data_IF_123156791624
#
_entry.id   IF_123156791624
#
_cell.length_a   1.000
_cell.length_b   1.000
_cell.length_c   1.000
_cell.angle_alpha   90.00
_cell.angle_beta   90.00
_cell.angle_gamma   90.00
#
_symmetry.space_group_name_H-M   'P 1'
#
loop_
_entity.id
_entity.type
_entity.pdbx_description
1 polymer ?
#
# COMPACT_ATOMS: atom_id res chain seq x y z
N UNK A 1 41.98 45.36 -26.04
CA UNK A 1 41.18 45.59 -25.38
C UNK A 1 40.39 43.62 -25.47
N UNK A 2 41.02 43.08 -26.33
CA UNK A 2 39.87 41.92 -26.29
C UNK A 2 40.51 40.70 -25.35
N UNK A 3 41.66 41.04 -24.50
CA UNK A 3 41.82 40.03 -23.29
C UNK A 3 40.94 40.46 -22.07
N UNK A 4 40.56 41.60 -21.51
CA UNK A 4 39.45 42.30 -20.69
C UNK A 4 38.20 41.60 -20.77
N UNK A 5 37.59 41.54 -21.89
CA UNK A 5 36.39 40.65 -21.95
C UNK A 5 36.26 39.62 -21.58
N UNK A 6 37.30 38.32 -22.73
CA UNK A 6 37.64 37.44 -21.93
C UNK A 6 37.66 37.11 -20.44
N UNK A 7 38.14 38.15 -19.85
CA UNK A 7 38.64 37.15 -18.33
C UNK A 7 36.81 38.04 -17.38
N UNK A 8 36.44 38.75 -17.86
CA UNK A 8 35.07 39.51 -17.40
C UNK A 8 33.94 38.38 -17.73
N UNK A 9 33.87 37.68 -19.14
CA UNK A 9 32.89 36.58 -19.22
C UNK A 9 33.50 35.03 -18.68
N UNK A 10 34.81 34.97 -18.54
CA UNK A 10 35.06 33.89 -17.51
C UNK A 10 34.70 33.95 -16.24
N UNK A 11 34.47 35.51 -15.67
CA UNK A 11 34.34 35.91 -14.00
C UNK A 11 32.48 35.58 -14.19
N UNK A 12 31.62 35.88 -14.92
CA UNK A 12 30.93 35.53 -15.12
C UNK A 12 29.96 34.65 -15.13
N UNK A 13 30.60 33.60 -16.06
CA UNK A 13 30.32 32.10 -15.78
C UNK A 13 31.10 31.47 -15.06
N UNK A 14 31.73 32.01 -13.45
CA UNK A 14 32.02 31.04 -12.47
C UNK A 14 31.02 31.83 -11.62
N UNK A 15 30.85 32.80 -11.45
CA UNK A 15 29.55 33.79 -10.66
C UNK A 15 28.21 33.15 -10.73
N UNK A 16 28.34 31.72 -11.60
CA UNK A 16 26.56 31.32 -12.13
C UNK A 16 26.58 29.77 -11.07
N UNK A 17 27.86 29.32 -10.82
CA UNK A 17 27.79 28.19 -10.19
C UNK A 17 27.31 28.67 -8.61
N UNK A 18 25.22 28.74 -8.86
CA UNK A 18 25.11 29.38 -7.78
C UNK A 18 25.54 28.57 -6.39
N UNK A 19 25.57 29.08 -5.26
CA UNK A 19 25.55 28.03 -3.92
C UNK A 19 24.87 27.46 -3.63
N UNK A 20 24.61 26.49 -3.54
CA UNK A 20 22.83 25.86 -2.78
C UNK A 20 23.72 25.41 -1.52
N UNK A 21 22.40 25.69 -0.52
CA UNK A 21 22.70 26.09 0.76
C UNK A 21 21.88 24.16 1.18
N UNK A 22 21.62 23.63 0.45
CA UNK A 22 20.98 22.24 0.76
C UNK A 22 22.21 21.69 1.60
N UNK A 23 21.75 20.85 2.77
CA UNK A 23 22.31 20.42 3.86
C UNK A 23 23.12 19.31 2.61
N UNK A 24 24.28 18.96 2.68
CA UNK A 24 24.52 17.27 2.19
C UNK A 24 23.76 16.18 2.56
N UNK A 25 22.86 15.38 1.50
CA UNK A 25 22.07 14.11 2.10
C UNK A 25 23.02 13.20 2.49
N UNK A 26 22.52 12.81 3.74
CA UNK A 26 23.89 11.26 4.93
C UNK A 26 22.44 10.39 4.80
N UNK A 27 22.24 8.97 4.44
CA UNK A 27 21.63 8.17 4.88
C UNK A 27 21.89 7.90 6.34
N UNK A 28 20.30 8.19 7.11
CA UNK A 28 20.34 7.78 8.86
C UNK A 28 20.36 6.30 8.84
N UNK A 29 21.45 5.89 9.70
CA UNK A 29 22.28 4.35 9.93
C UNK A 29 20.26 3.67 10.13
N UNK A 30 20.22 2.52 10.18
CA UNK A 30 18.75 1.66 10.10
C UNK A 30 18.71 1.35 11.73
N UNK A 31 17.98 1.96 12.34
CA UNK A 31 17.66 1.30 14.09
C UNK A 31 17.23 -0.18 14.24
N UNK A 32 17.74 -1.02 13.66
CA UNK A 32 17.57 -2.46 13.56
C UNK A 32 18.40 -3.15 13.65
N UNK A 33 18.52 -4.65 13.77
CA UNK A 33 19.23 -5.34 14.17
C UNK A 33 20.00 -6.02 12.13
N UNK A 34 21.19 -6.30 12.64
CA UNK A 34 21.81 -7.17 11.60
C UNK A 34 21.60 -8.14 10.90
N UNK A 35 20.61 -9.07 11.67
CA UNK A 35 20.07 -10.75 11.29
C UNK A 35 18.53 -10.46 12.17
N UNK A 36 17.71 -10.98 11.04
CA UNK A 36 16.10 -11.39 11.93
C UNK A 36 15.95 -12.49 12.98
N UNK A 37 15.45 -12.47 13.82
CA UNK A 37 15.08 -13.39 14.92
C UNK A 37 14.75 -14.58 14.24
N UNK A 38 15.38 -15.79 15.25
CA UNK A 38 15.02 -16.87 14.70
C UNK A 38 15.42 -17.58 12.93
N UNK A 39 16.55 -17.05 12.91
CA UNK A 39 17.02 -17.25 11.37
C UNK A 39 18.33 -18.03 11.27
N UNK A 40 17.83 -19.73 11.25
CA UNK A 40 18.72 -20.67 11.11
C UNK A 40 19.83 -20.81 10.98
N UNK A 41 20.01 -20.21 9.02
CA UNK A 41 21.11 -20.23 8.24
C UNK A 41 21.00 -18.76 7.48
N UNK A 42 22.50 -18.30 7.26
CA UNK A 42 22.01 -16.82 6.33
C UNK A 42 21.80 -17.50 4.81
N UNK A 43 20.67 -17.41 4.47
CA UNK A 43 20.12 -17.80 3.13
C UNK A 43 20.60 -16.82 2.09
N UNK A 44 21.87 -17.45 1.25
CA UNK A 44 22.97 -16.55 0.28
C UNK A 44 22.09 -15.82 -0.26
N UNK A 45 22.60 -15.08 -0.97
CA UNK A 45 22.21 -13.60 -1.03
C UNK A 45 21.24 -13.34 -2.49
N UNK A 46 20.64 -14.43 -3.14
CA UNK A 46 20.11 -14.56 -4.38
C UNK A 46 18.57 -14.69 -4.56
N UNK A 47 17.84 -14.20 -3.19
CA UNK A 47 16.44 -13.64 -3.12
C UNK A 47 16.35 -12.80 -3.92
N UNK A 48 16.46 -12.74 -5.42
CA UNK A 48 15.75 -11.98 -6.40
C UNK A 48 14.31 -11.66 -6.28
N UNK A 49 14.08 -10.62 -6.64
CA UNK A 49 12.55 -9.78 -6.54
C UNK A 49 11.74 -11.05 -7.47
N UNK A 50 11.44 -11.81 -6.59
CA UNK A 50 10.24 -12.50 -7.49
C UNK A 50 8.75 -12.08 -7.70
N UNK A 51 8.82 -12.06 -8.79
CA UNK A 51 7.45 -11.27 -9.52
C UNK A 51 6.50 -12.12 -9.07
N UNK A 52 5.22 -11.43 -8.69
CA UNK A 52 4.18 -11.45 -8.38
C UNK A 52 3.85 -12.95 -9.29
N UNK A 53 3.76 -12.72 -10.39
CA UNK A 53 3.09 -14.12 -11.49
C UNK A 53 4.08 -15.60 -11.31
N UNK A 54 5.08 -15.27 -10.64
CA UNK A 54 6.23 -16.13 -9.80
C UNK A 54 5.59 -16.65 -8.76
N UNK A 55 5.54 -16.38 -8.03
CA UNK A 55 4.79 -16.12 -6.49
C UNK A 55 3.79 -16.56 -6.47
N UNK A 56 2.84 -16.44 -7.30
CA UNK A 56 1.40 -17.30 -7.11
C UNK A 56 1.45 -18.25 -8.16
N UNK A 57 1.09 -19.42 -7.56
CA UNK A 57 1.06 -20.84 -8.55
C UNK A 57 -0.44 -21.08 -9.46
N UNK A 58 -1.51 -20.83 -8.80
CA UNK A 58 -2.66 -20.69 -9.23
C UNK A 58 -3.24 -19.87 -10.49
N UNK A 59 -3.17 -20.45 -11.64
CA UNK A 59 -3.73 -19.56 -12.62
C UNK A 59 -4.62 -18.63 -12.71
N UNK A 60 -5.88 -18.78 -11.62
CA UNK A 60 -7.56 -18.10 -11.68
C UNK A 60 -6.92 -17.44 -10.75
N UNK A 61 -6.04 -17.40 -9.77
CA UNK A 61 -5.49 -16.42 -8.64
C UNK A 61 -4.71 -15.06 -9.90
N UNK A 62 -3.69 -15.60 -10.09
CA UNK A 62 -3.02 -14.44 -10.95
C UNK A 62 -3.24 -14.04 -12.00
N UNK A 63 -4.88 -14.42 -12.85
CA UNK A 63 -5.92 -14.16 -13.74
C UNK A 63 -6.56 -12.25 -12.88
N UNK A 64 -6.90 -13.19 -11.58
CA UNK A 64 -7.62 -12.18 -10.54
C UNK A 64 -7.11 -10.84 -10.33
N UNK A 65 -5.63 -11.36 -10.06
CA UNK A 65 -4.78 -10.32 -10.02
C UNK A 65 -4.24 -9.44 -10.53
N UNK A 66 -4.48 -9.90 -12.00
CA UNK A 66 -4.02 -9.01 -13.38
C UNK A 66 -5.22 -8.20 -13.30
N UNK A 67 -6.58 -8.70 -13.38
CA UNK A 67 -8.27 -7.74 -13.03
C UNK A 67 -7.65 -7.13 -12.36
N UNK A 68 -7.48 -6.72 -10.85
CA UNK A 68 -7.17 -5.97 -10.06
C UNK A 68 -6.44 -5.28 -10.45
N UNK A 69 -5.43 -5.60 -10.56
CA UNK A 69 -4.40 -4.35 -10.98
C UNK A 69 -4.43 -3.12 -12.32
N UNK A 70 -5.45 -3.81 -13.13
CA UNK A 70 -5.98 -3.15 -14.56
C UNK A 70 -7.20 -2.20 -13.78
N UNK A 71 -7.95 -2.85 -12.63
CA UNK A 71 -9.46 -2.30 -12.17
C UNK A 71 -9.42 -1.51 -10.73
N UNK A 72 -8.45 -1.84 -10.27
CA UNK A 72 -8.86 -1.50 -8.49
C UNK A 72 -8.91 0.31 -8.79
N UNK A 73 -9.81 0.65 -8.33
CA UNK A 73 -9.59 2.35 -8.10
C UNK A 73 -8.03 2.97 -6.99
N UNK A 74 -8.01 2.32 -6.25
CA UNK A 74 -6.80 3.10 -4.62
C UNK A 74 -5.79 3.05 -5.66
N UNK A 75 -5.13 2.33 -6.77
CA UNK A 75 -4.08 1.73 -7.48
C UNK A 75 -4.49 2.86 -8.61
N UNK A 76 -5.55 3.50 -9.25
CA UNK A 76 -5.67 4.41 -10.00
C UNK A 76 -5.40 5.41 -9.26
N UNK A 77 -6.51 5.72 -8.34
CA UNK A 77 -5.32 7.08 -7.51
C UNK A 77 -4.06 7.02 -7.48
N UNK A 78 -3.81 6.67 -7.08
CA UNK A 78 -2.10 6.17 -7.06
C UNK A 78 -1.30 6.53 -7.53
N UNK A 79 -1.71 5.82 -9.21
CA UNK A 79 -1.11 6.56 -10.42
C UNK A 79 -1.28 7.92 -10.50
N UNK A 80 -2.61 8.13 -10.48
CA UNK A 80 -3.32 9.77 -10.88
C UNK A 80 -2.48 10.69 -9.62
N UNK A 81 -1.92 10.21 -8.58
CA UNK A 81 -1.63 11.46 -7.75
C UNK A 81 0.15 11.49 -8.49
N UNK A 82 0.64 10.22 -9.33
CA UNK A 82 1.95 10.84 -9.31
C UNK A 82 1.67 11.77 -10.77
N UNK A 83 0.74 12.05 -11.29
CA UNK A 83 0.67 12.82 -12.57
C UNK A 83 0.54 14.30 -11.98
N UNK A 84 0.06 14.24 -11.00
CA UNK A 84 -0.37 15.70 -10.11
C UNK A 84 0.74 15.82 -9.31
N UNK A 85 1.67 14.90 -8.94
CA UNK A 85 2.78 15.73 -8.18
C UNK A 85 3.56 15.96 -9.42
N UNK A 86 3.95 15.15 -10.22
CA UNK A 86 4.92 15.25 -11.62
C UNK A 86 4.52 16.58 -12.22
N UNK A 87 3.17 16.98 -12.13
CA UNK A 87 2.73 18.63 -13.16
C UNK A 87 3.09 19.40 -11.65
N UNK A 88 2.94 19.36 -10.52
CA UNK A 88 4.12 20.08 -9.81
C UNK A 88 5.07 20.46 -9.62
N UNK A 89 6.17 19.58 -9.55
CA UNK A 89 7.28 19.60 -10.08
C UNK A 89 7.99 20.04 -11.14
N UNK A 90 6.97 20.24 -12.02
CA UNK A 90 7.51 20.85 -13.71
C UNK A 90 7.03 22.18 -13.34
N UNK A 91 6.18 23.04 -12.86
CA UNK A 91 5.54 24.17 -12.19
C UNK A 91 6.86 24.84 -11.34
N UNK A 92 7.59 23.91 -9.84
CA UNK A 92 8.58 24.36 -9.67
C UNK A 92 9.93 24.37 -10.42
N UNK A 93 10.00 23.71 -11.29
CA UNK A 93 11.30 23.60 -12.58
C UNK A 93 10.37 24.96 -13.78
N UNK A 94 9.50 24.95 -14.01
CA UNK A 94 9.06 26.25 -14.60
C UNK A 94 9.90 27.84 -14.09
N UNK A 95 9.68 27.82 -12.61
CA UNK A 95 10.14 28.83 -11.74
C UNK A 95 12.04 29.35 -11.96
N UNK A 96 12.40 28.30 -12.56
CA UNK A 96 13.83 28.84 -13.06
C UNK A 96 13.97 29.42 -14.21
N UNK A 97 12.73 29.53 -15.02
CA UNK A 97 13.15 30.71 -16.54
C UNK A 97 12.00 31.58 -16.25
N UNK A 98 12.04 32.46 -16.74
CA UNK A 98 11.51 33.37 -17.16
C UNK A 98 10.23 33.62 -17.62
N UNK A 99 9.03 34.25 -17.05
CA UNK A 99 7.66 33.79 -17.92
C UNK A 99 7.40 35.26 -18.62
N UNK A 100 7.35 35.48 -19.78
CA UNK A 100 6.58 36.58 -20.89
C UNK A 100 5.49 36.60 -20.90
N UNK A 101 4.65 37.26 -20.77
CA UNK A 101 3.60 37.78 -21.16
C UNK A 101 3.22 38.66 -22.23
N UNK A 102 2.06 39.30 -22.77
CA UNK A 102 1.50 40.40 -23.13
C UNK A 102 0.90 40.92 -22.13
N UNK A 103 1.12 42.23 -22.22
CA UNK A 103 0.46 43.41 -21.09
C UNK A 103 0.13 44.52 -22.11
N UNK A 104 -1.14 44.96 -21.87
CA UNK A 104 -1.70 46.10 -22.05
C UNK A 104 -2.25 46.79 -20.94
N UNK A 105 -1.30 47.77 -20.81
CA UNK A 105 -2.35 48.59 -18.64
C UNK A 105 -2.74 50.33 -19.87
N UNK A 106 -3.68 50.53 -18.44
CA UNK A 106 -3.76 52.20 -18.99
C UNK A 106 -3.86 52.64 -17.54
N UNK A 107 -2.93 53.48 -17.01
CA UNK A 107 -2.91 54.39 -16.08
C UNK A 107 -3.89 55.35 -16.27
N UNK A 108 -4.22 56.23 -15.22
CA UNK A 108 -4.59 57.55 -15.07
C UNK A 108 -4.33 57.89 -13.47
N UNK A 109 -3.38 58.91 -13.67
CA UNK A 109 -3.26 59.67 -11.75
C UNK A 109 -3.20 60.81 -12.60
N UNK A 110 -3.60 61.99 -11.12
CA UNK A 110 -2.82 63.03 -10.96
C UNK A 110 -1.46 63.23 -11.18
N UNK A 111 -1.07 64.50 -12.18
CA UNK A 111 0.30 64.92 -12.52
C UNK A 111 0.97 65.61 -11.21
N UNK A 112 0.49 65.90 -10.09
CA UNK A 112 1.11 66.70 -9.09
C UNK A 112 0.87 68.30 -9.53
N UNK A 113 0.78 68.66 -10.91
CA UNK A 113 0.25 69.95 -11.24
C UNK A 113 -1.15 70.76 -11.44
N UNK A 114 -2.00 69.57 -10.68
CA UNK A 114 -3.28 70.11 -10.95
C UNK A 114 -3.71 69.04 -11.76
N UNK A 115 -2.97 68.80 -12.87
CA UNK A 115 -3.76 67.85 -14.05
C UNK A 115 -3.56 66.39 -13.65
N UNK A 116 -3.97 65.89 -15.32
CA UNK A 116 -4.51 64.32 -15.13
C UNK A 116 -3.39 63.92 -16.00
N UNK A 117 -2.61 63.09 -16.08
CA UNK A 117 -1.56 62.17 -17.01
C UNK A 117 -2.43 61.10 -17.05
N UNK A 118 -2.25 60.59 -18.29
CA UNK A 118 -2.49 59.32 -18.61
C UNK A 118 -1.68 58.66 -19.06
N UNK A 119 -1.32 57.43 -19.06
CA UNK A 119 -0.31 56.30 -19.99
C UNK A 119 -1.03 54.92 -19.99
N UNK A 120 -0.80 55.11 -21.50
CA UNK A 120 -1.60 53.81 -22.01
C UNK A 120 -0.08 52.81 -22.55
N UNK A 121 -0.25 51.53 -22.70
CA UNK A 121 0.88 50.81 -22.73
C UNK A 121 0.63 49.55 -23.12
N UNK A 122 1.27 48.74 -24.20
CA UNK A 122 0.61 47.47 -24.51
C UNK A 122 2.45 47.17 -25.63
N UNK A 123 2.72 45.39 -24.78
CA UNK A 123 3.81 45.08 -25.07
C UNK A 123 4.42 44.03 -24.45
N UNK A 124 5.68 43.23 -24.83
CA UNK A 124 5.65 41.98 -23.92
C UNK A 124 6.20 42.60 -22.65
N UNK A 125 6.17 41.48 -21.26
CA UNK A 125 6.66 42.16 -20.29
C UNK A 125 6.90 40.60 -19.44
N UNK A 126 8.02 40.61 -18.65
CA UNK A 126 8.61 39.79 -17.48
C UNK A 126 8.11 40.09 -16.54
N UNK A 127 7.55 39.32 -15.42
CA UNK A 127 7.28 39.89 -14.51
C UNK A 127 7.94 39.00 -13.07
N UNK A 128 8.88 40.17 -12.59
CA UNK A 128 9.63 39.64 -11.18
C UNK A 128 10.58 38.27 -11.33
N UNK A 129 11.24 37.93 -12.58
CA UNK A 129 11.47 36.83 -12.54
C UNK A 129 12.34 36.64 -11.53
N UNK A 130 13.35 35.95 -10.73
CA UNK A 130 14.13 35.11 -9.61
C UNK A 130 15.27 35.07 -10.22
N UNK A 131 16.36 35.60 -10.12
CA UNK A 131 17.57 34.80 -10.52
C UNK A 131 18.10 34.08 -9.34
N UNK A 132 18.33 32.50 -9.38
CA UNK A 132 18.50 31.95 -8.68
C UNK A 132 19.91 31.69 -8.01
N UNK A 133 20.42 32.98 -7.63
CA UNK A 133 22.50 33.05 -6.99
C UNK A 133 22.72 32.27 -5.72
N UNK A 134 21.76 32.05 -5.32
CA UNK A 134 21.76 31.35 -3.41
C UNK A 134 20.69 29.95 -3.42
N UNK A 135 20.58 29.42 -4.68
CA UNK A 135 20.09 28.23 -4.80
C UNK A 135 18.88 27.82 -3.79
N UNK A 136 18.03 29.24 -3.84
CA UNK A 136 16.50 28.71 -3.48
C UNK A 136 15.78 28.31 -4.23
N UNK A 137 15.56 28.45 -5.81
CA UNK A 137 14.63 27.93 -6.54
C UNK A 137 15.28 26.50 -6.91
N UNK A 138 16.57 26.17 -6.95
CA UNK A 138 17.55 24.79 -7.04
C UNK A 138 16.71 24.48 -6.04
N UNK A 139 17.18 24.36 -4.31
CA UNK A 139 16.31 23.62 -3.55
C UNK A 139 14.48 23.28 -3.27
N UNK A 140 13.75 24.37 -3.52
CA UNK A 140 12.14 24.08 -4.39
C UNK A 140 12.31 22.89 -5.35
N UNK A 141 13.20 23.06 -6.48
CA UNK A 141 12.61 22.33 -7.12
C UNK A 141 13.20 20.87 -6.90
N UNK A 142 14.45 20.76 -6.37
CA UNK A 142 15.13 19.48 -5.52
C UNK A 142 14.19 18.90 -4.80
N UNK A 143 13.16 19.25 -3.90
CA UNK A 143 12.31 18.76 -2.73
C UNK A 143 11.00 18.25 -3.80
N UNK A 144 10.88 19.01 -4.62
CA UNK A 144 9.48 18.59 -5.44
C UNK A 144 9.88 17.71 -6.53
N UNK A 145 10.75 17.38 -6.86
CA UNK A 145 11.69 16.01 -7.72
C UNK A 145 11.22 15.20 -6.70
N UNK A 146 12.29 14.99 -5.26
CA UNK A 146 11.82 13.73 -4.42
C UNK A 146 10.40 13.45 -3.96
N UNK A 147 9.73 14.38 -4.09
CA UNK A 147 8.03 14.67 -3.85
C UNK A 147 7.51 13.81 -5.02
N UNK A 148 8.10 14.16 -6.27
CA UNK A 148 7.67 13.22 -7.39
C UNK A 148 8.00 11.51 -7.53
N UNK A 149 9.24 11.37 -6.61
CA UNK A 149 10.09 10.24 -6.80
C UNK A 149 9.10 9.14 -5.31
N UNK A 150 8.98 10.12 -4.82
CA UNK A 150 8.04 9.78 -3.65
C UNK A 150 6.95 8.95 -3.78
N UNK A 151 6.23 9.74 -4.76
CA UNK A 151 4.89 9.19 -5.12
C UNK A 151 5.02 7.85 -6.11
N UNK A 152 6.21 8.08 -6.86
CA UNK A 152 5.97 6.70 -7.78
C UNK A 152 5.91 5.66 -6.66
N UNK A 153 7.10 5.86 -5.71
CA UNK A 153 7.21 4.68 -4.72
C UNK A 153 6.16 4.15 -3.74
N UNK A 154 4.90 5.45 -3.77
CA UNK A 154 3.90 5.23 -2.83
C UNK A 154 3.10 4.18 -3.68
N UNK A 155 2.92 4.51 -5.17
CA UNK A 155 2.14 3.56 -6.06
C UNK A 155 2.64 2.64 -6.30
N UNK A 156 3.82 2.11 -6.18
CA UNK A 156 4.54 0.85 -6.04
C UNK A 156 4.46 -0.04 -4.67
N UNK A 157 4.30 0.88 -3.48
CA UNK A 157 3.88 0.39 -2.05
C UNK A 157 2.13 -0.53 -2.29
N UNK A 158 1.52 0.51 -2.95
CA UNK A 158 0.14 0.55 -3.15
C UNK A 158 -0.10 -1.11 -3.89
N UNK A 159 0.54 -1.67 -5.11
CA UNK A 159 0.14 -2.30 -5.95
C UNK A 159 1.02 -3.62 -5.21
N UNK A 160 2.11 -3.61 -4.29
CA UNK A 160 2.40 -4.81 -3.40
C UNK A 160 1.64 -5.25 -2.78
N UNK A 161 0.25 -4.18 -1.69
CA UNK A 161 -0.26 -4.33 -0.83
C UNK A 161 -1.77 -4.35 -1.68
N UNK A 162 -2.04 -4.26 -2.88
CA UNK A 162 -3.35 -4.93 -3.91
C UNK A 162 -3.13 -6.57 -3.91
N UNK A 163 -1.85 -6.75 -4.80
CA UNK A 163 -1.32 -8.01 -5.01
C UNK A 163 -1.75 -9.10 -3.24
N UNK A 164 -1.11 -8.56 -2.09
CA UNK A 164 -1.23 -9.25 -0.71
C UNK A 164 -2.43 -9.53 -0.73
N UNK A 165 -3.61 -8.32 -0.78
CA UNK A 165 -4.93 -8.42 -0.42
C UNK A 165 -6.01 -9.12 -0.68
N UNK A 166 -5.58 -9.36 -2.45
CA UNK A 166 -6.16 -9.53 -3.38
C UNK A 166 -5.91 -11.15 -3.00
N UNK A 167 -4.73 -11.51 -2.90
CA UNK A 167 -4.52 -12.99 -2.57
C UNK A 167 -4.81 -13.49 -1.13
N UNK A 168 -4.66 -12.82 0.12
CA UNK A 168 -5.06 -13.27 1.01
C UNK A 168 -7.04 -13.36 1.33
N UNK A 169 -7.37 -12.39 0.44
CA UNK A 169 -9.06 -12.18 0.34
C UNK A 169 -9.62 -13.51 -0.04
N UNK A 170 -8.69 -14.23 -1.60
CA UNK A 170 -8.78 -15.23 -2.30
C UNK A 170 -9.25 -16.31 -1.34
N UNK A 171 -7.82 -16.67 -0.73
CA UNK A 171 -7.70 -17.69 0.08
C UNK A 171 -8.86 -17.72 1.21
N UNK A 172 -9.14 -16.68 1.79
CA UNK A 172 -10.36 -16.54 2.67
C UNK A 172 -11.75 -16.83 2.12
N UNK A 173 -11.66 -16.76 0.66
CA UNK A 173 -13.13 -17.04 0.01
C UNK A 173 -13.04 -18.32 0.26
N UNK A 174 -11.47 -19.07 -0.16
CA UNK A 174 -11.64 -20.59 -0.47
C UNK A 174 -11.64 -21.62 0.80
N UNK A 175 -11.45 -21.04 1.62
CA UNK A 175 -11.77 -21.10 2.81
C UNK A 175 -13.08 -21.15 3.62
N UNK A 176 -13.60 -20.00 3.39
CA UNK A 176 -14.85 -19.98 3.30
C UNK A 176 -15.73 -21.30 2.58
N UNK A 177 -15.57 -21.61 1.35
CA UNK A 177 -16.28 -22.50 0.82
C UNK A 177 -15.99 -23.76 1.04
N UNK A 178 -15.15 -23.84 1.98
CA UNK A 178 -14.54 -25.58 2.36
C UNK A 178 -15.35 -25.75 3.88
N UNK A 179 -15.20 -24.51 4.57
CA UNK A 179 -15.78 -24.52 5.85
C UNK A 179 -17.72 -24.62 5.57
N UNK A 180 -18.15 -24.01 4.60
CA UNK A 180 -19.57 -23.86 4.06
C UNK A 180 -20.06 -25.02 3.75
N UNK A 181 -18.89 -25.63 3.17
CA UNK A 181 -19.29 -27.52 2.39
C UNK A 181 -19.47 -28.29 3.70
N UNK A 182 -18.18 -28.09 4.47
CA UNK A 182 -18.36 -28.88 6.06
C UNK A 182 -19.58 -28.90 6.99
N UNK A 183 -19.98 -27.44 7.14
CA UNK A 183 -21.03 -26.93 7.91
C UNK A 183 -22.11 -27.67 7.12
N UNK A 184 -22.16 -27.34 6.07
CA UNK A 184 -23.76 -28.12 5.32
C UNK A 184 -23.93 -29.14 5.38
N UNK A 185 -22.92 -30.16 5.17
CA UNK A 185 -22.80 -31.70 5.43
C UNK A 185 -23.31 -31.73 7.22
N UNK A 186 -23.11 -30.60 7.77
CA UNK A 186 -22.93 -31.27 9.42
C UNK A 186 -24.35 -31.23 9.84
N UNK A 187 -24.97 -29.73 9.39
CA UNK A 187 -26.36 -29.61 9.40
C UNK A 187 -26.97 -30.97 8.92
N UNK A 188 -27.06 -30.84 7.72
CA UNK A 188 -27.74 -32.09 7.32
C UNK A 188 -27.95 -32.99 8.50
N UNK A 189 -26.55 -33.94 8.69
CA UNK A 189 -26.61 -34.99 9.16
C UNK A 189 -27.31 -34.66 10.41
N UNK A 190 -27.15 -33.72 11.05
CA UNK A 190 -27.72 -33.29 12.69
C UNK A 190 -28.92 -33.23 12.51
N UNK A 191 -29.91 -32.87 11.60
CA UNK A 191 -31.30 -32.92 11.19
C UNK A 191 -31.50 -34.04 11.18
N UNK A 192 -31.08 -34.93 10.66
CA UNK A 192 -31.09 -36.49 10.11
C UNK A 192 -31.08 -37.51 11.67
N UNK A 193 -30.36 -37.40 12.44
CA UNK A 193 -30.44 -37.42 13.85
C UNK A 193 -31.76 -36.98 15.05
N UNK A 194 -31.66 -35.50 14.88
CA UNK A 194 -33.00 -34.85 15.25
C UNK A 194 -34.31 -35.55 14.86
N UNK A 195 -34.36 -35.94 13.56
CA UNK A 195 -35.72 -36.85 13.35
C UNK A 195 -35.42 -38.07 13.48
N UNK A 196 -34.86 -38.73 13.98
CA UNK A 196 -34.62 -40.24 14.47
C UNK A 196 -34.85 -40.17 16.35
N UNK A 197 -34.26 -38.97 16.93
CA UNK A 197 -34.24 -38.76 18.16
C UNK A 197 -35.75 -39.10 18.24
N UNK A 198 -36.26 -37.77 17.82
CA UNK A 198 -37.98 -37.29 17.81
C UNK A 198 -38.75 -38.80 17.60
N UNK A 199 -38.52 -39.15 16.54
CA UNK A 199 -39.25 -40.86 16.60
C UNK A 199 -38.73 -42.18 17.51
N UNK A 200 -37.79 -42.10 17.88
CA UNK A 200 -37.54 -42.74 19.02
C UNK A 200 -38.16 -42.32 20.50
N UNK A 201 -38.26 -40.98 20.88
CA UNK A 201 -38.72 -40.56 21.80
C UNK A 201 -40.37 -40.34 21.62
N UNK A 202 -40.93 -40.48 20.68
CA UNK A 202 -42.42 -40.68 20.05
C UNK A 202 -42.68 -42.04 20.57
N UNK A 203 -42.04 -43.10 20.28
CA UNK A 203 -42.20 -44.40 20.65
C UNK A 203 -41.47 -44.98 21.86
N UNK A 204 -41.04 -43.77 22.67
CA UNK A 204 -40.95 -43.86 24.31
C UNK A 204 -39.31 -44.93 24.54
N UNK A 205 -38.60 -44.97 23.05
CA UNK A 205 -37.17 -45.62 23.24
C UNK A 205 -35.88 -44.60 24.06
N UNK A 206 -36.50 -43.31 23.89
CA UNK A 206 -35.54 -42.36 24.30
C UNK A 206 -35.49 -41.44 25.12
N UNK A 207 -34.93 -40.98 26.37
CA UNK A 207 -35.39 -39.52 27.05
C UNK A 207 -35.63 -38.78 25.91
N UNK A 208 -36.11 -37.72 26.95
CA UNK A 208 -36.75 -36.41 26.25
C UNK A 208 -35.46 -35.53 26.98
N UNK A 209 -34.06 -35.84 27.53
CA UNK A 209 -32.71 -35.09 27.50
C UNK A 209 -32.18 -35.13 26.31
N UNK A 210 -32.05 -36.49 25.72
CA UNK A 210 -31.68 -36.55 24.19
C UNK A 210 -32.35 -36.16 23.79
N UNK A 211 -33.31 -36.10 23.00
CA UNK A 211 -34.50 -34.95 22.32
C UNK A 211 -33.80 -33.79 22.12
N UNK A 212 -33.64 -33.23 23.37
CA UNK A 212 -33.61 -31.73 23.75
C UNK A 212 -32.25 -31.39 23.49
N UNK A 213 -31.43 -32.48 23.40
CA UNK A 213 -29.90 -32.47 22.99
C UNK A 213 -29.74 -32.13 21.46
N UNK A 214 -30.12 -32.98 20.67
CA UNK A 214 -30.36 -33.45 19.55
C UNK A 214 -31.03 -32.19 18.71
N UNK A 215 -31.77 -31.58 19.65
CA UNK A 215 -32.21 -30.35 19.22
C UNK A 215 -31.23 -28.97 19.43
N UNK A 216 -31.04 -28.77 20.48
CA UNK A 216 -29.97 -27.85 20.85
C UNK A 216 -28.76 -28.06 19.59
N UNK A 217 -28.04 -29.23 19.67
CA UNK A 217 -27.39 -29.62 18.32
C UNK A 217 -27.59 -28.62 16.99
N UNK A 218 -28.77 -29.29 16.31
CA UNK A 218 -29.49 -28.93 15.50
C UNK A 218 -29.36 -27.63 15.29
N UNK A 219 -30.14 -26.93 16.37
CA UNK A 219 -30.04 -24.91 16.19
C UNK A 219 -28.48 -24.51 15.85
N UNK A 220 -27.78 -25.23 16.82
CA UNK A 220 -26.35 -24.50 16.45
C UNK A 220 -25.56 -24.96 15.31
N UNK A 221 -25.76 -26.08 15.02
CA UNK A 221 -25.48 -26.20 13.21
C UNK A 221 -26.07 -25.53 12.20
N UNK A 222 -27.63 -24.87 12.59
CA UNK A 222 -28.51 -23.75 11.78
C UNK A 222 -27.58 -22.62 11.63
N UNK A 223 -27.20 -21.93 12.86
CA UNK A 223 -26.86 -20.79 13.89
C UNK A 223 -25.65 -20.59 12.80
N UNK A 224 -24.89 -21.68 13.03
CA UNK A 224 -23.48 -21.85 12.16
C UNK A 224 -23.27 -21.28 10.69
N UNK A 225 -24.37 -22.28 10.14
CA UNK A 225 -24.54 -21.89 8.62
C UNK A 225 -24.70 -20.78 8.20
N UNK A 226 -25.76 -20.55 8.37
CA UNK A 226 -26.27 -18.47 8.36
C UNK A 226 -25.07 -18.04 8.71
N UNK A 227 -23.99 -17.89 10.12
CA UNK A 227 -22.84 -17.25 9.97
C UNK A 227 -22.01 -17.55 8.92
N UNK A 228 -21.26 -18.82 8.44
CA UNK A 228 -20.64 -19.47 7.42
C UNK A 228 -21.03 -18.68 6.11
N UNK A 229 -22.84 -18.69 5.89
CA UNK A 229 -22.92 -17.67 4.53
C UNK A 229 -22.78 -16.81 4.82
N UNK A 230 -23.00 -16.08 5.66
CA UNK A 230 -22.52 -14.26 5.84
C UNK A 230 -21.24 -14.02 5.70
N UNK A 231 -20.14 -14.72 6.52
CA UNK A 231 -18.59 -14.89 5.96
C UNK A 231 -17.95 -14.89 4.75
N UNK A 232 -19.20 -15.69 3.97
CA UNK A 232 -18.26 -15.98 2.34
C UNK A 232 -18.92 -14.74 1.58
N UNK A 233 -20.15 -14.38 1.91
CA UNK A 233 -20.54 -12.82 1.21
C UNK A 233 -19.54 -11.87 1.67
N UNK A 234 -19.29 -11.67 2.96
CA UNK A 234 -18.30 -10.77 3.28
C UNK A 234 -17.34 -10.66 2.58
N UNK A 235 -16.22 -12.18 2.39
CA UNK A 235 -15.30 -12.37 1.71
C UNK A 235 -15.57 -11.64 -0.22
N UNK A 236 -16.54 -12.34 -0.64
CA UNK A 236 -16.57 -11.96 -2.27
C UNK A 236 -17.04 -10.43 -2.09
N UNK A 237 -17.76 -9.77 -1.40
CA UNK A 237 -17.34 -8.35 -1.48
C UNK A 237 -16.57 -7.46 -1.47
N UNK A 238 -15.72 -7.93 -0.45
CA UNK A 238 -14.01 -7.70 -0.07
C UNK A 238 -13.44 -7.95 -1.61
N UNK A 239 -13.49 -9.42 -2.43
CA UNK A 239 -12.76 -9.06 -3.31
C UNK A 239 -13.10 -8.14 -4.73
N UNK A 240 -14.69 -7.88 -4.30
CA UNK A 240 -15.11 -7.28 -5.39
C UNK A 240 -15.04 -5.72 -5.24
N UNK A 241 -14.61 -5.45 -4.16
CA UNK A 241 -13.88 -3.95 -3.87
C UNK A 241 -12.84 -3.83 -4.50
N UNK A 242 -11.63 -4.87 -4.34
CA UNK A 242 -10.26 -5.41 -4.40
C UNK A 242 -9.95 -5.44 -6.32
N UNK A 243 -10.96 -6.10 -6.67
CA UNK A 243 -11.13 -5.86 -7.86
C UNK A 243 -11.40 -5.22 -8.63
N UNK A 244 -12.69 -4.24 -8.07
CA UNK A 244 -13.10 -2.59 -8.75
C UNK A 244 -14.27 -3.24 -9.11
N UNK A 245 -14.49 -4.52 -9.68
CA UNK A 245 -15.78 -5.01 -10.77
C UNK A 245 -16.08 -6.60 -10.13
N UNK A 246 -17.16 -6.89 -9.90
CA UNK A 246 -17.77 -8.41 -9.69
C UNK A 246 -16.68 -9.51 -10.16
N UNK A 247 -15.90 -9.84 -9.60
CA UNK A 247 -15.16 -10.95 -10.28
C UNK A 247 -15.81 -12.21 -10.77
N UNK A 248 -15.05 -12.57 -12.34
CA UNK A 248 -15.95 -13.48 -13.08
C UNK A 248 -15.91 -14.76 -12.28
N UNK A 249 -17.16 -15.49 -12.49
CA UNK A 249 -17.03 -16.80 -11.57
C UNK A 249 -16.60 -17.81 -11.85
N UNK A 250 -15.32 -17.89 -12.96
CA UNK A 250 -14.40 -19.11 -13.73
C UNK A 250 -13.48 -18.49 -12.66
N UNK A 251 -12.54 -17.80 -11.92
CA UNK A 251 -11.72 -16.77 -11.77
C UNK A 251 -12.04 -16.98 -10.13
N UNK A 252 -12.92 -17.65 -9.79
CA UNK A 252 -13.45 -17.64 -8.11
C UNK A 252 -13.03 -19.08 -7.79
N UNK A 253 -12.49 -19.15 -5.91
CA UNK A 253 -12.16 -20.70 -5.80
C UNK A 253 -13.34 -21.57 -6.08
N UNK A 254 -13.05 -23.06 -6.35
CA UNK A 254 -13.96 -24.00 -6.64
C UNK A 254 -14.46 -24.38 -5.28
N UNK A 255 -15.83 -24.67 -5.07
CA UNK A 255 -16.07 -25.14 -3.98
C UNK A 255 -15.73 -26.72 -3.93
N UNK A 256 -15.06 -27.68 -2.94
CA UNK A 256 -14.83 -28.57 -2.76
C UNK A 256 -15.94 -29.35 -3.08
N UNK A 257 -15.83 -30.44 -3.89
CA UNK A 257 -16.14 -31.24 -3.98
C UNK A 257 -16.56 -32.45 -2.98
N UNK A 258 -16.93 -32.32 -2.06
CA UNK A 258 -16.74 -33.43 -1.08
C UNK A 258 -17.04 -34.55 -1.72
N UNK A 259 -16.35 -35.71 -1.59
CA UNK A 259 -16.73 -36.93 -2.05
C UNK A 259 -17.94 -37.55 -0.63
N UNK A 260 -19.30 -38.11 -2.10
CA UNK A 260 -20.18 -39.10 -1.15
C UNK A 260 -19.59 -39.28 -0.03
N UNK A 261 -20.41 -39.14 1.26
CA UNK A 261 -20.23 -40.34 2.79
C UNK A 261 -20.10 -41.75 2.02
N UNK A 262 -18.62 -42.71 1.83
CA UNK A 262 -18.69 -44.21 0.86
C UNK A 262 -19.33 -45.04 2.61
N UNK A 263 -20.36 -45.66 2.55
CA UNK A 263 -21.13 -46.62 3.21
C UNK A 263 -20.11 -47.49 2.28
N UNK A 264 -19.17 -47.92 2.77
CA UNK A 264 -18.62 -49.31 3.00
C UNK A 264 -18.78 -49.99 4.15
N UNK A 265 -19.94 -50.93 4.37
CA UNK A 265 -20.51 -51.59 5.38
C UNK A 265 -21.49 -50.16 6.43
N UNK A 266 -22.27 -49.10 5.98
CA UNK A 266 -23.20 -48.00 6.69
C UNK A 266 -21.99 -47.40 7.54
N UNK A 267 -20.64 -47.42 7.77
CA UNK A 267 -19.70 -46.46 8.53
C UNK A 267 -20.12 -44.94 7.65
N UNK A 268 -20.20 -43.76 7.77
CA UNK A 268 -19.94 -42.57 7.38
C UNK A 268 -18.36 -42.52 7.93
N UNK A 269 -17.78 -42.84 6.86
CA UNK A 269 -16.11 -42.64 6.57
C UNK A 269 -16.15 -40.83 6.33
N UNK A 270 -15.66 -39.97 6.83
CA UNK A 270 -15.56 -38.66 6.81
C UNK A 270 -14.29 -38.52 6.87
N UNK A 271 -14.00 -38.14 4.74
CA UNK A 271 -12.87 -37.98 4.60
C UNK A 271 -12.20 -36.97 5.17
N UNK A 272 -11.18 -36.36 5.84
CA UNK A 272 -10.49 -35.69 5.54
C UNK A 272 -9.69 -35.42 4.32
N UNK A 273 -10.06 -34.71 3.62
CA UNK A 273 -9.54 -34.44 2.32
C UNK A 273 -8.21 -33.76 2.61
N UNK A 274 -7.37 -34.18 1.97
CA UNK A 274 -6.18 -33.39 1.57
C UNK A 274 -6.41 -32.67 0.48
N UNK A 275 -6.13 -30.59 0.53
CA UNK A 275 -5.89 -30.21 -0.26
C UNK A 275 -4.42 -30.02 -0.31
N UNK A 276 -4.09 -30.14 -1.72
CA UNK A 276 -2.55 -30.18 -1.89
C UNK A 276 -2.62 -28.58 -1.77
N UNK A 277 -2.23 -28.34 -0.89
CA UNK A 277 -1.37 -26.87 -0.83
C UNK A 277 -0.23 -26.21 -1.01
N UNK A 278 0.63 -26.65 -1.59
CA UNK A 278 2.06 -26.90 -1.93
C UNK A 278 1.95 -26.27 -3.39
N UNK A 279 1.01 -25.96 -3.98
CA UNK A 279 0.64 -25.75 -5.46
C UNK A 279 0.69 -24.26 -5.82
N UNK A 280 -0.01 -23.91 -5.15
CA UNK A 280 -0.97 -21.91 -4.87
C UNK A 280 0.34 -21.14 -4.43
N UNK A 281 1.19 -21.13 -3.63
CA UNK A 281 2.29 -20.25 -3.32
C UNK A 281 3.52 -20.75 -3.56
N UNK A 282 4.86 -20.15 -3.55
CA UNK A 282 6.21 -20.81 -3.66
C UNK A 282 6.68 -20.46 -2.32
N UNK A 283 7.38 -20.80 -2.26
CA UNK A 283 8.52 -20.45 -1.02
C UNK A 283 9.40 -19.05 -1.75
N UNK A 284 9.19 -18.28 -0.06
CA UNK A 284 10.35 -16.69 -0.40
C UNK A 284 10.84 -17.26 0.65
N UNK A 285 12.73 -16.89 0.70
CA UNK A 285 13.60 -16.99 1.62
C UNK A 285 13.81 -15.72 2.19
N UNK A 286 13.77 -15.68 3.26
CA UNK A 286 13.65 -14.41 4.15
C UNK A 286 14.60 -13.35 3.58
N UNK A 287 15.73 -13.74 2.89
CA UNK A 287 16.77 -12.05 2.62
C UNK A 287 17.78 -12.06 3.73
N UNK A 288 18.33 -10.90 3.26
CA UNK A 288 19.02 -9.84 4.57
C UNK A 288 17.77 -8.65 4.91
N UNK A 289 18.08 -8.44 6.47
CA UNK A 289 17.47 -6.94 7.14
C UNK A 289 17.51 -6.00 5.98
N UNK A 290 19.32 -5.29 5.79
CA UNK A 290 19.48 -4.15 4.51
C UNK A 290 19.10 -4.34 3.27
N UNK A 291 18.49 -5.83 2.81
CA UNK A 291 18.33 -5.66 1.72
C UNK A 291 16.51 -5.10 1.71
N UNK A 292 15.87 -4.65 2.78
CA UNK A 292 14.36 -4.23 2.58
C UNK A 292 14.67 -2.77 2.21
N UNK A 293 16.17 -2.09 2.74
CA UNK A 293 16.63 -0.87 2.36
C UNK A 293 16.03 -0.20 1.09
N UNK A 294 16.46 -1.21 0.09
CA UNK A 294 16.97 -0.56 -1.01
C UNK A 294 15.42 -1.46 -1.76
N UNK A 295 14.78 -2.91 -1.26
CA UNK A 295 13.63 -3.42 -1.90
C UNK A 295 12.40 -3.00 -1.94
N UNK A 296 11.96 -2.88 -0.35
CA UNK A 296 10.65 -2.17 0.18
C UNK A 296 10.20 -0.47 -0.34
N UNK A 297 9.23 -0.25 -0.99
CA UNK A 297 8.85 1.19 -1.73
C UNK A 297 8.04 1.81 -0.74
N UNK A 298 8.03 1.58 0.21
CA UNK A 298 7.33 1.94 1.54
C UNK A 298 8.25 2.84 2.17
N UNK A 299 9.63 2.23 2.48
CA UNK A 299 10.93 2.97 2.80
C UNK A 299 11.77 3.59 2.17
N UNK A 300 11.75 3.56 0.90
CA UNK A 300 11.90 4.25 -0.45
C UNK A 300 11.37 5.55 -0.80
N UNK A 301 9.67 5.43 -0.70
CA UNK A 301 8.91 6.23 -0.10
C UNK A 301 9.38 7.60 0.74
N UNK A 302 9.95 6.96 2.15
CA UNK A 302 10.04 7.55 3.03
C UNK A 302 11.13 8.66 3.19
N UNK A 303 11.97 7.57 2.85
CA UNK A 303 13.28 8.09 2.35
C UNK A 303 13.41 9.17 1.00
N UNK A 304 12.90 9.35 0.20
CA UNK A 304 12.00 10.38 -0.75
C UNK A 304 11.66 11.49 -0.07
N UNK A 305 11.24 11.33 0.90
CA UNK A 305 10.34 12.62 1.78
C UNK A 305 11.50 13.06 2.24
N UNK A 306 12.09 12.28 3.31
CA UNK A 306 13.62 12.99 3.73
C UNK A 306 14.59 14.06 3.19
N UNK A 307 14.70 13.48 1.57
CA UNK A 307 15.59 14.14 0.72
C UNK A 307 14.66 15.41 0.62
N UNK A 308 13.28 15.54 -0.01
CA UNK A 308 12.64 16.53 0.06
C UNK A 308 12.52 17.68 1.19
N UNK A 309 12.33 17.09 2.48
CA UNK A 309 12.70 18.25 3.27
C UNK A 309 13.48 18.32 3.91
N UNK A 310 15.21 17.43 3.53
CA UNK A 310 16.56 18.00 3.66
C UNK A 310 16.39 19.07 3.17
N UNK A 311 16.30 19.30 1.36
CA UNK A 311 16.27 20.45 0.27
C UNK A 311 15.67 21.68 0.79
N UNK A 312 14.48 21.38 1.45
CA UNK A 312 13.75 22.69 2.11
C UNK A 312 14.24 23.69 3.01
N UNK A 313 15.43 23.09 3.65
CA UNK A 313 16.57 23.56 4.41
C UNK A 313 17.20 24.57 3.87
N UNK A 314 17.81 23.98 2.45
CA UNK A 314 18.35 24.49 1.44
C UNK A 314 17.25 25.63 1.26
N UNK A 315 16.16 26.12 0.55
CA UNK A 315 15.18 27.14 0.28
C UNK A 315 15.35 28.20 1.79
N UNK A 316 15.28 27.41 2.70
CA UNK A 316 15.05 28.33 4.38
C UNK A 316 16.42 29.30 4.51
N UNK A 317 17.40 27.90 3.97
CA UNK A 317 18.33 29.17 4.32
C UNK A 317 19.41 30.15 3.32
N UNK A 318 18.51 29.67 2.20
CA UNK A 318 18.54 31.09 0.99
C UNK A 318 17.96 32.35 1.74
N UNK A 319 16.75 32.36 1.83
CA UNK A 319 15.68 33.47 2.21
C UNK A 319 16.77 33.98 3.16
N UNK A 320 17.54 33.94 3.81
CA UNK A 320 18.59 35.00 4.59
C UNK A 320 19.03 35.89 3.59
N UNK A 321 19.48 35.51 2.26
CA UNK A 321 20.29 36.34 1.41
C UNK A 321 19.76 37.04 0.59
N UNK A 322 19.82 37.81 -0.09
CA UNK A 322 19.73 38.97 -0.84
C UNK A 322 18.44 38.34 -2.24
N UNK A 323 17.61 38.62 -2.42
CA UNK A 323 16.55 37.94 -3.14
C UNK A 323 16.61 38.88 -5.03
N UNK A 324 17.66 38.59 -5.84
CA UNK A 324 17.96 38.89 -6.86
C UNK A 324 16.33 38.77 -8.02
N UNK A 325 15.64 39.61 -8.58
CA UNK A 325 14.72 40.04 -9.35
C UNK A 325 14.58 40.44 -10.33
N UNK A 326 14.35 40.26 -11.88
CA UNK A 326 14.50 41.15 -12.54
C UNK A 326 13.24 41.43 -13.22
N UNK A 327 12.76 42.55 -13.31
CA UNK A 327 11.43 42.75 -14.07
C UNK A 327 11.85 43.41 -15.47
N UNK A 328 11.14 43.11 -16.76
CA UNK A 328 11.47 43.76 -17.65
C UNK A 328 9.66 43.91 -18.90
N UNK A 329 10.33 44.79 -19.82
CA UNK A 329 8.95 45.36 -20.47
C UNK A 329 10.10 45.37 -21.95
N UNK A 330 8.82 45.57 -23.19
CA UNK A 330 9.18 46.25 -24.53
C UNK A 330 7.79 45.85 -25.09
N UNK A 331 7.54 47.14 -25.44
CA UNK A 331 6.61 47.55 -26.45
C UNK A 331 5.94 48.91 -26.68
N UNK A 332 5.16 49.81 -26.74
CA UNK A 332 4.95 50.68 -27.23
C UNK A 332 3.95 51.52 -25.86
N UNK A 333 3.98 52.91 -25.51
CA UNK A 333 3.68 53.83 -24.48
C UNK A 333 3.49 54.98 -24.84
N UNK A 334 2.13 55.60 -24.49
CA UNK A 334 1.71 56.80 -25.25
C UNK A 334 1.09 57.53 -24.09
N UNK A 335 0.70 58.71 -23.79
CA UNK A 335 0.26 59.74 -23.45
C UNK A 335 -1.27 60.02 -23.54
N UNK A 336 -1.61 58.87 -24.94
CA UNK A 336 -2.98 59.26 -25.53
C UNK A 336 -3.40 57.68 -26.16
N UNK A 337 -4.52 56.86 -26.47
CA UNK A 337 -4.43 55.77 -27.23
C UNK A 337 -4.46 55.71 -28.35
N UNK A 338 -4.74 56.56 -28.99
CA UNK A 338 -3.98 57.13 -30.93
C UNK A 338 -2.69 57.20 -30.60
N UNK A 339 -2.15 57.64 -29.83
CA UNK A 339 -0.24 57.90 -29.88
C UNK A 339 0.07 56.76 -29.81
N UNK A 340 -0.46 55.31 -29.43
CA UNK A 340 -0.19 53.91 -28.62
C UNK A 340 0.84 53.17 -29.86
N UNK A 341 0.54 53.54 -31.29
CA UNK A 341 1.39 53.21 -32.64
C UNK A 341 2.19 53.95 -33.47
N UNK A 342 2.31 55.29 -32.75
CA UNK A 342 3.00 56.19 -33.84
C UNK A 342 4.33 55.95 -33.55
N UNK A 343 5.00 56.76 -34.74
CA UNK A 343 6.57 56.64 -34.87
C UNK A 343 7.32 57.54 -33.10
N UNK A 344 7.76 56.85 -32.79
CA UNK A 344 8.90 56.92 -31.15
C UNK A 344 7.86 56.50 -30.36
N UNK A 345 6.55 55.86 -29.92
CA UNK A 345 6.11 55.39 -28.72
C UNK A 345 6.37 53.91 -28.37
N UNK A 346 7.98 53.59 -29.14
CA UNK A 346 8.29 52.46 -29.03
C UNK A 346 9.45 52.76 -27.64
N UNK A 347 9.37 51.34 -26.96
CA UNK A 347 10.27 50.93 -25.57
C UNK A 347 10.61 50.16 -25.45
N UNK A 348 12.03 50.19 -24.11
CA UNK A 348 12.35 49.19 -23.19
C UNK A 348 12.40 49.46 -21.69
N UNK A 349 11.83 48.24 -20.95
CA UNK A 349 12.53 48.78 -19.34
C UNK A 349 13.34 47.58 -18.74
N UNK A 350 14.27 47.74 -18.18
CA UNK A 350 14.89 46.75 -17.77
C UNK A 350 15.29 47.31 -16.55
N UNK A 351 14.37 46.50 -15.27
CA UNK A 351 14.41 47.08 -13.68
C UNK A 351 14.86 45.61 -12.99
N UNK A 352 16.06 45.62 -12.76
CA UNK A 352 17.02 44.51 -11.79
C UNK A 352 16.57 45.22 -10.33
N UNK A 353 16.14 44.57 -9.68
CA UNK A 353 16.02 44.64 -7.97
C UNK A 353 16.57 43.51 -7.33
N UNK A 354 17.28 44.14 -6.33
CA UNK A 354 17.74 43.15 -4.73
C UNK A 354 16.97 43.71 -3.60
N UNK A 355 16.58 42.46 -3.03
CA UNK A 355 16.07 42.60 -1.81
C UNK A 355 16.51 42.01 -0.74
N UNK A 356 17.29 42.28 0.06
CA UNK A 356 17.69 41.76 1.96
C UNK A 356 16.69 42.00 2.51
N UNK A 357 16.30 41.45 3.32
CA UNK A 357 15.85 41.27 5.13
C UNK A 357 16.74 41.90 5.39
N UNK A 358 16.75 42.82 6.02
CA UNK A 358 17.62 43.62 7.26
C UNK A 358 17.05 42.89 8.80
N UNK A 359 15.70 43.34 8.76
CA UNK A 359 14.39 43.25 9.67
C UNK A 359 13.86 42.69 9.46
N UNK A 360 13.04 41.60 9.84
CA UNK A 360 11.82 40.41 9.66
C UNK A 360 11.05 39.55 11.13
N UNK A 361 11.44 40.73 11.89
CA UNK A 361 10.71 40.06 13.82
C UNK A 361 10.74 38.63 13.43
N UNK A 362 11.82 38.32 13.25
CA UNK A 362 12.62 36.67 13.49
C UNK A 362 11.90 35.80 12.47
N UNK A 363 10.89 36.09 11.21
CA UNK A 363 10.43 35.22 10.55
C UNK A 363 10.88 33.98 9.71
N UNK A 364 12.52 34.83 9.27
CA UNK A 364 13.40 33.51 8.81
C UNK A 364 13.96 32.51 9.49
N UNK A 365 14.38 33.08 11.01
CA UNK A 365 14.71 32.02 11.85
C UNK A 365 14.06 30.92 11.83
N UNK A 366 12.51 31.74 12.48
CA UNK A 366 11.61 30.30 12.46
C UNK A 366 11.13 29.54 11.47
N UNK A 367 11.19 30.17 10.24
CA UNK A 367 11.20 29.25 8.96
C UNK A 367 11.98 28.37 9.07
N UNK A 368 13.90 28.78 8.72
CA UNK A 368 14.48 27.12 9.15
C UNK A 368 14.89 26.88 10.50
N UNK A 369 13.89 27.14 11.62
CA UNK A 369 13.61 26.37 12.71
C UNK A 369 12.87 25.11 12.39
N UNK A 370 11.49 25.54 11.59
CA UNK A 370 10.69 24.87 11.27
C UNK A 370 10.99 23.56 10.01
N UNK A 371 11.72 24.40 9.15
CA UNK A 371 12.21 22.90 7.70
C UNK A 371 13.55 22.62 8.59
N UNK A 372 13.98 22.41 9.77
CA UNK A 372 14.85 21.51 10.32
C UNK A 372 13.79 20.50 11.12
N UNK A 373 12.79 21.28 12.11
CA UNK A 373 11.96 20.27 12.62
C UNK A 373 11.61 19.74 11.57
N UNK A 374 11.18 19.72 10.51
CA UNK A 374 10.10 18.82 9.36
C UNK A 374 11.09 17.70 8.68
N UNK A 375 12.45 18.47 8.65
CA UNK A 375 13.63 17.23 8.88
C UNK A 375 13.80 16.07 9.59
N UNK A 376 13.42 16.80 10.81
CA UNK A 376 13.37 15.67 12.02
C UNK A 376 12.56 14.68 12.09
N UNK A 377 11.51 15.25 11.64
CA UNK A 377 9.87 14.86 11.54
C UNK A 377 10.21 13.42 10.46
N UNK A 378 10.88 13.69 9.34
CA UNK A 378 10.97 12.76 8.15
C UNK A 378 12.10 11.84 8.56
N UNK A 379 13.00 12.12 9.22
CA UNK A 379 14.15 11.11 9.41
C UNK A 379 13.65 10.17 10.70
N UNK A 380 12.75 10.71 11.47
CA UNK A 380 11.89 9.79 12.49
C UNK A 380 10.92 8.72 11.80
N UNK A 381 10.10 9.13 10.67
CA UNK A 381 9.31 8.76 10.03
C UNK A 381 10.19 7.67 9.37
N UNK A 382 11.10 7.64 8.49
CA UNK A 382 12.04 6.71 7.79
C UNK A 382 12.36 5.58 9.04
N UNK A 383 13.20 6.10 9.69
CA UNK A 383 13.46 5.37 10.97
C UNK A 383 12.24 4.31 11.78
N UNK A 384 11.16 4.94 11.43
CA UNK A 384 9.56 3.79 11.63
C UNK A 384 9.67 2.89 10.59
N UNK A 385 9.90 3.78 9.38
CA UNK A 385 9.14 2.74 7.97
C UNK A 385 10.34 1.45 8.37
N UNK A 386 11.43 1.73 8.12
CA UNK A 386 12.52 0.26 8.69
C UNK A 386 11.93 -0.77 9.88
N UNK A 387 12.03 0.20 10.86
CA UNK A 387 11.54 -0.76 11.88
C UNK A 387 9.85 -1.26 11.83
N UNK A 388 9.13 -1.16 11.42
CA UNK A 388 7.91 -1.70 10.94
C UNK A 388 7.99 -2.91 9.92
N UNK A 389 8.73 -2.52 8.85
CA UNK A 389 9.59 -3.66 7.41
C UNK A 389 9.74 -4.47 8.63
N UNK A 390 10.80 -4.20 9.50
CA UNK A 390 11.81 -5.12 10.25
C UNK A 390 11.21 -6.01 11.02
N UNK A 391 9.97 -5.67 11.66
CA UNK A 391 8.95 -6.19 12.70
C UNK A 391 7.98 -7.16 11.46
N UNK A 392 7.19 -6.40 10.44
CA UNK A 392 6.36 -7.44 9.62
C UNK A 392 7.11 -8.53 9.17
N UNK A 393 8.45 -8.58 8.97
CA UNK A 393 9.51 -10.19 8.12
C UNK A 393 9.44 -10.76 9.26
N UNK A 394 9.73 -10.21 10.76
CA UNK A 394 9.77 -10.95 12.22
C UNK A 394 8.82 -11.53 12.61
N UNK A 395 7.68 -11.32 12.23
CA UNK A 395 6.49 -11.53 12.37
C UNK A 395 6.40 -12.68 11.45
N UNK A 396 6.50 -12.66 10.41
CA UNK A 396 6.07 -13.83 8.96
C UNK A 396 7.02 -15.08 9.74
N UNK A 397 8.35 -14.51 10.13
CA UNK A 397 8.97 -16.03 10.28
C UNK A 397 8.94 -16.30 11.48
N UNK A 398 8.43 -16.12 12.37
CA UNK A 398 7.89 -16.56 13.75
C UNK A 398 6.68 -17.27 13.28
N UNK A 399 5.93 -17.18 12.42
CA UNK A 399 4.14 -18.07 11.72
C UNK A 399 5.21 -19.10 10.89
N UNK A 400 5.82 -18.78 10.06
CA UNK A 400 6.44 -19.95 8.82
C UNK A 400 7.54 -20.62 10.01
N UNK A 401 7.79 -20.21 11.09
CA UNK A 401 8.28 -21.31 12.28
C UNK A 401 7.43 -22.21 13.02
N UNK A 402 6.14 -21.96 13.01
CA UNK A 402 5.33 -22.05 14.03
C UNK A 402 3.92 -22.71 13.61
N UNK A 403 3.55 -22.11 12.30
CA UNK A 403 2.36 -23.13 11.86
C UNK A 403 2.11 -24.54 11.23
N UNK A 404 3.40 -24.45 10.67
CA UNK A 404 4.11 -25.72 9.94
C UNK A 404 4.11 -27.15 11.11
N UNK A 405 4.38 -26.92 11.87
CA UNK A 405 4.37 -27.81 13.03
C UNK A 405 2.38 -27.78 14.01
N UNK A 406 1.92 -26.78 14.05
CA UNK A 406 0.16 -26.78 14.39
C UNK A 406 -0.33 -27.46 13.69
N UNK A 407 0.02 -27.09 12.19
CA UNK A 407 -0.55 -27.92 11.41
C UNK A 407 -0.80 -28.98 11.10
N UNK A 408 0.47 -29.53 11.49
CA UNK A 408 0.99 -31.05 11.26
C UNK A 408 0.12 -31.83 12.77
N UNK A 409 0.21 -31.06 13.80
CA UNK A 409 -0.38 -31.05 15.28
C UNK A 409 -1.70 -31.67 14.90
N UNK A 410 -2.60 -30.92 14.68
CA UNK A 410 -3.96 -30.44 14.31
C UNK A 410 -4.69 -31.74 12.96
N UNK A 411 -3.62 -31.96 12.20
CA UNK A 411 -4.14 -33.03 10.88
C UNK A 411 -3.84 -34.45 11.44
N UNK A 412 -2.89 -34.63 12.58
CA UNK A 412 -3.29 -35.76 13.77
C UNK A 412 -4.13 -35.63 14.69
N UNK A 413 -4.48 -34.61 15.00
CA UNK A 413 -5.86 -34.58 15.93
C UNK A 413 -7.31 -34.96 15.05
N UNK A 414 -7.31 -34.20 14.06
CA UNK A 414 -8.39 -34.36 13.32
C UNK A 414 -8.77 -36.01 12.62
N UNK A 415 -7.56 -36.72 12.64
CA UNK A 415 -7.47 -37.84 12.17
C UNK A 415 -7.95 -38.78 13.29
N UNK A 416 -7.66 -38.62 14.32
CA UNK A 416 -7.43 -39.42 15.47
C UNK A 416 -9.37 -39.34 16.10
N UNK A 417 -9.78 -37.85 15.64
CA UNK A 417 -11.01 -37.51 16.28
C UNK A 417 -12.15 -38.16 15.22
N UNK A 418 -12.14 -38.32 13.69
CA UNK A 418 -12.26 -38.77 12.92
C UNK A 418 -12.30 -40.42 13.05
N UNK A 419 -11.92 -40.46 13.35
CA UNK A 419 -12.07 -42.24 13.79
C UNK A 419 -12.59 -42.84 15.44
N UNK A 420 -12.00 -41.64 15.89
CA UNK A 420 -13.41 -41.56 17.84
C UNK A 420 -14.69 -42.19 17.10
N UNK A 421 -14.79 -40.55 16.20
CA UNK A 421 -16.45 -40.56 15.91
C UNK A 421 -16.42 -42.00 14.85
N UNK A 422 -16.24 -42.64 14.33
CA UNK A 422 -16.17 -43.76 13.79
C UNK A 422 -16.74 -45.12 14.63
N UNK A 423 -16.10 -44.80 15.90
CA UNK A 423 -15.88 -46.32 16.80
C UNK A 423 -16.80 -46.07 17.90
N UNK A 424 -17.37 -44.57 17.56
CA UNK A 424 -18.51 -44.17 18.84
C UNK A 424 -19.29 -44.55 17.81
N UNK A 425 -19.75 -44.32 16.86
CA UNK A 425 -20.89 -44.41 15.90
C UNK A 425 -21.17 -45.94 15.69
N UNK A 426 -20.25 -47.24 16.02
CA UNK A 426 -20.37 -48.29 15.55
C UNK A 426 -20.69 -48.63 17.14
N UNK A 427 -20.10 -48.35 18.22
CA UNK A 427 -20.20 -48.92 19.57
C UNK A 427 -21.95 -48.98 19.85
N UNK A 428 -22.08 -47.45 19.72
CA UNK A 428 -23.94 -47.30 19.46
C UNK A 428 -24.93 -48.14 18.60
N UNK A 429 -24.83 -48.38 17.15
CA UNK A 429 -25.22 -48.95 16.56
C UNK A 429 -25.13 -50.50 17.47
N UNK A 430 -24.49 -51.32 17.80
CA UNK A 430 -24.02 -52.22 18.45
C UNK A 430 -24.57 -52.18 20.18
N UNK A 431 -25.72 -51.19 20.78
CA UNK A 431 -25.92 -50.99 21.82
C UNK A 431 -24.99 -51.07 22.99
N UNK A 432 -23.86 -51.11 22.51
CA UNK A 432 -22.38 -50.92 23.80
C UNK A 432 -22.09 -49.44 24.17
N UNK A 433 -22.65 -48.11 23.98
CA UNK A 433 -22.75 -46.76 24.25
C UNK A 433 -24.05 -46.17 23.91
N UNK A 434 -23.81 -45.14 24.81
CA UNK A 434 -24.77 -43.95 24.78
C UNK A 434 -24.83 -43.32 23.52
N UNK A 435 -25.93 -42.76 22.51
CA UNK A 435 -26.20 -41.67 21.61
C UNK A 435 -25.04 -40.38 22.34
N UNK A 436 -24.72 -40.13 23.31
CA UNK A 436 -24.37 -39.15 23.78
C UNK A 436 -22.90 -39.02 23.36
N UNK A 437 -22.38 -40.50 23.17
CA UNK A 437 -20.86 -40.52 23.33
C UNK A 437 -20.67 -39.81 21.46
N UNK A 438 -21.87 -40.39 20.95
CA UNK A 438 -21.85 -40.04 19.06
C UNK A 438 -21.64 -38.47 18.75
N UNK A 439 -22.56 -38.19 19.92
CA UNK A 439 -22.58 -36.67 19.57
C UNK A 439 -21.82 -35.83 20.07
N UNK A 440 -21.27 -36.27 21.60
CA UNK A 440 -19.83 -35.46 21.49
C UNK A 440 -18.78 -36.10 20.80
N UNK A 441 -18.53 -37.15 20.46
CA UNK A 441 -17.18 -37.13 19.46
C UNK A 441 -17.75 -36.66 18.10
N UNK A 442 -18.99 -36.00 17.31
CA UNK A 442 -19.27 -35.62 16.28
C UNK A 442 -19.01 -34.38 16.44
N UNK A 443 -19.34 -33.58 17.92
CA UNK A 443 -18.85 -32.17 18.10
C UNK A 443 -17.55 -31.73 18.18
N UNK A 444 -16.95 -32.73 18.92
CA UNK A 444 -15.13 -32.83 18.60
C UNK A 444 -14.69 -32.19 17.32
N UNK A 445 -14.72 -33.72 16.65
CA UNK A 445 -14.36 -33.67 14.72
C UNK A 445 -14.99 -32.71 14.45
N UNK A 446 -16.16 -31.64 14.14
CA UNK A 446 -16.32 -30.77 13.41
C UNK A 446 -15.57 -29.40 14.33
N UNK A 447 -15.34 -29.36 15.18
CA UNK A 447 -14.84 -28.11 15.95
C UNK A 447 -13.32 -28.31 15.35
N UNK A 448 -12.37 -29.74 15.35
CA UNK A 448 -11.12 -30.15 15.06
C UNK A 448 -11.30 -29.77 13.20
N UNK A 449 -11.95 -29.84 13.03
CA UNK A 449 -12.07 -29.72 11.15
C UNK A 449 -11.78 -28.40 10.79
N UNK A 450 -12.64 -27.38 11.60
CA UNK A 450 -12.79 -26.08 11.73
C UNK A 450 -11.46 -25.46 11.90
N UNK A 451 -10.84 -26.01 12.75
CA UNK A 451 -9.43 -25.26 13.27
C UNK A 451 -8.53 -25.77 12.35
N UNK A 452 -8.45 -26.95 11.91
CA UNK A 452 -7.31 -27.34 10.62
C UNK A 452 -7.78 -26.47 9.37
N UNK A 453 -8.79 -26.10 9.30
CA UNK A 453 -8.62 -25.25 7.97
C UNK A 453 -8.56 -23.85 8.21
N UNK A 454 -8.61 -22.90 9.69
CA UNK A 454 -8.63 -21.66 9.74
C UNK A 454 -6.91 -21.72 9.84
N UNK A 455 -6.38 -22.88 10.72
CA UNK A 455 -4.81 -23.20 10.65
C UNK A 455 -4.27 -22.68 9.44
N UNK A 456 -4.93 -24.15 8.65
CA UNK A 456 -4.32 -23.79 6.78
C UNK A 456 -4.26 -22.48 6.23
N UNK A 457 -5.74 -21.65 6.22
CA UNK A 457 -5.60 -20.40 5.54
C UNK A 457 -4.67 -19.46 6.47
N UNK A 458 -4.04 -19.21 7.93
CA UNK A 458 -3.45 -19.07 8.32
C UNK A 458 -1.85 -19.20 7.73
N UNK A 459 -1.55 -20.38 7.95
CA UNK A 459 -0.13 -20.71 7.15
C UNK A 459 -0.06 -19.55 5.76
N UNK A 460 -0.71 -20.10 4.77
CA UNK A 460 -1.13 -19.79 3.60
C UNK A 460 -1.24 -17.87 3.59
N UNK A 461 -1.75 -17.47 4.42
CA UNK A 461 -1.78 -15.99 4.63
C UNK A 461 0.09 -15.45 5.34
N UNK A 462 0.18 -16.16 6.27
CA UNK A 462 1.64 -15.51 6.66
C UNK A 462 2.44 -16.32 5.31
N UNK A 463 2.64 -16.77 4.47
CA UNK A 463 3.65 -16.95 3.19
C UNK A 463 3.02 -15.57 2.56
N UNK A 464 2.37 -15.23 2.51
CA UNK A 464 1.73 -14.32 1.51
C UNK A 464 2.06 -12.58 2.24
N UNK A 465 1.81 -12.63 3.55
CA UNK A 465 2.28 -11.63 4.42
C UNK A 465 4.03 -11.29 4.26
N UNK A 466 4.73 -12.76 4.17
CA UNK A 466 6.39 -12.86 3.89
C UNK A 466 6.94 -12.25 2.44
N UNK A 467 5.59 -12.37 1.53
CA UNK A 467 6.33 -12.19 0.04
C UNK A 467 5.75 -10.60 -0.07
N UNK A 468 4.91 -10.14 0.98
CA UNK A 468 4.47 -8.55 1.04
C UNK A 468 6.01 -7.99 1.46
N UNK A 469 6.27 -8.20 2.98
CA UNK A 469 7.34 -7.99 3.48
C UNK A 469 8.57 -7.68 3.53
N UNK A 470 9.05 -9.18 2.42
CA UNK A 470 10.35 -8.46 2.04
C UNK A 470 10.12 -7.81 0.64
N UNK A 471 8.92 -7.30 0.33
CA UNK A 471 8.75 -6.32 -0.67
C UNK A 471 8.72 -6.72 -2.13
N UNK A 472 8.21 -7.92 -2.25
CA UNK A 472 7.34 -8.74 -3.59
C UNK A 472 6.04 -7.86 -4.04
N UNK A 473 6.29 -8.05 -5.35
CA UNK A 473 4.70 -7.78 -6.23
C UNK A 473 4.81 -6.69 -6.83
N UNK A 474 5.59 -5.58 -6.72
CA UNK A 474 6.18 -4.00 -7.89
C UNK A 474 7.06 -4.20 -8.73
N UNK A 475 7.96 -5.23 -8.36
CA UNK A 475 8.77 -5.28 -10.16
C UNK A 475 7.95 -5.70 -11.22
N UNK A 476 7.90 -4.75 -12.19
CA UNK A 476 7.65 -5.23 -13.54
C UNK A 476 8.56 -6.29 -14.51
N UNK A 477 8.29 -6.81 -15.24
CA UNK A 477 8.75 -8.32 -15.82
C UNK A 477 9.70 -7.20 -16.80
#
# INVERSE_FOLDING_TARGET
MTHFRIGALSLAVLALSGCSFTPKYERPAAPVAATFPDQIAPVAAQTGNMAWREFVGDERLRDLISLALANNRDLRVATLNIEQVRAQAQIRRADQFPSVGLAAAGNRQPDGSGGIANTYSVGLALSSWEIDFFGRIGSLKEAALAQYLASEEARNAAQTSLVAAVASTWLSLQTSNELLALIERTAATRQDSLRLSKLRFDNGATSALDLRQAESLTAAAQSALAQQRRARALDLNALTLLVGQAPPAALLPVPPTMPEAVTANGAVAVPVAPVPAAAMLREVPAGLPSDLLTRRPDIRQAEQQLIAANANIGAARAAFFPRISLTASAGTASSSLSGLFESGSWGFTLAPQALLPIFDAGRNNANLGSAKAARDIAVAQYEKAIQSAFREVADALAGSATLGDQLTAQQVQATAEAERFRLAELRYRNGVSSFLDVLDAQRSLFTTQQALAQTRLAQQQNQVALYKALGGGWTVE
#
